data_IF_109730164241
#
_entry.id   IF_109730164241
#
_cell.length_a   1.000
_cell.length_b   1.000
_cell.length_c   1.000
_cell.angle_alpha   90.00
_cell.angle_beta   90.00
_cell.angle_gamma   90.00
#
_symmetry.space_group_name_H-M   'P 1'
#
loop_
_entity.id
_entity.type
_entity.pdbx_description
1 polymer ?
#
# COMPACT_ATOMS: atom_id res chain seq x y z
N UNK A 1 6.73 -7.90 -8.94
CA UNK A 1 6.76 -8.53 -7.67
C UNK A 1 5.59 -7.48 -7.00
N UNK A 2 5.19 -7.79 -6.59
CA UNK A 2 3.68 -7.08 -5.21
C UNK A 2 4.10 -6.92 -3.79
N UNK A 3 4.87 -6.34 -3.33
CA UNK A 3 4.84 -6.42 -1.60
C UNK A 3 3.66 -6.29 -0.92
N UNK A 4 3.43 -7.28 -0.43
CA UNK A 4 2.14 -7.48 0.34
C UNK A 4 2.32 -8.06 2.01
N UNK A 5 3.04 -8.27 2.49
CA UNK A 5 3.54 -8.72 4.07
C UNK A 5 3.35 -8.13 4.90
N UNK A 6 3.30 -6.89 5.08
CA UNK A 6 3.21 -5.79 6.01
C UNK A 6 2.01 -5.98 7.11
N UNK A 7 2.04 -6.06 8.33
CA UNK A 7 0.95 -6.51 9.48
C UNK A 7 -0.28 -5.12 9.05
N UNK A 8 -0.29 -3.98 8.46
CA UNK A 8 -0.63 -2.56 8.51
C UNK A 8 -1.79 -2.79 9.58
N UNK A 9 -0.57 -2.23 10.73
CA UNK A 9 -1.43 -2.09 12.21
C UNK A 9 -2.03 -0.63 12.44
N UNK A 10 -1.50 0.39 11.33
CA UNK A 10 -1.90 1.79 11.80
C UNK A 10 -3.45 1.47 11.36
N UNK A 11 -4.12 0.55 10.04
CA UNK A 11 -5.77 0.25 9.72
C UNK A 11 -6.22 -0.08 10.32
N UNK A 12 -5.16 -0.80 12.14
CA UNK A 12 -6.44 -1.79 12.74
C UNK A 12 -7.40 -0.75 13.34
N UNK A 13 -8.78 -1.47 13.70
CA UNK A 13 -9.23 -2.84 13.32
C UNK A 13 -9.35 -2.99 12.25
N UNK A 14 -9.43 -2.46 11.10
CA UNK A 14 -10.44 -2.59 9.93
C UNK A 14 -9.09 -4.08 9.45
N UNK A 15 -7.58 -4.50 10.02
CA UNK A 15 -7.03 -5.37 9.30
C UNK A 15 -6.88 -6.59 10.42
N UNK A 16 -7.94 -6.72 11.10
CA UNK A 16 -8.38 -7.88 11.84
C UNK A 16 -9.07 -9.15 11.23
N UNK A 17 -8.36 -10.38 10.98
CA UNK A 17 -9.04 -11.18 10.40
C UNK A 17 -8.51 -11.21 8.65
N UNK A 18 -7.72 -10.25 8.22
CA UNK A 18 -7.18 -9.83 6.99
C UNK A 18 -5.97 -8.73 6.82
N UNK A 19 -5.18 -9.03 5.60
CA UNK A 19 -4.60 -8.27 6.19
C UNK A 19 -4.66 -6.81 4.54
N UNK A 20 -3.68 -6.11 4.82
CA UNK A 20 -4.33 -4.65 4.49
C UNK A 20 -4.35 -4.85 2.79
N UNK A 21 -3.53 -5.51 1.84
CA UNK A 21 -3.76 -5.64 0.70
C UNK A 21 -5.43 -6.19 0.58
N UNK A 22 -5.77 -7.05 1.15
CA UNK A 22 -7.10 -8.11 1.24
C UNK A 22 -7.84 -7.04 1.96
N UNK A 23 -8.55 -5.49 2.33
CA UNK A 23 -9.38 -5.26 3.07
C UNK A 23 -9.88 -4.54 1.75
N UNK A 24 -11.89 -4.23 1.42
CA UNK A 24 -12.38 -3.54 0.52
C UNK A 24 -11.67 -1.98 0.49
N UNK A 25 -11.51 -1.61 -0.94
CA UNK A 25 -11.38 -0.17 -0.97
C UNK A 25 -12.05 -0.08 -2.40
N UNK A 26 -13.48 0.91 -2.41
CA UNK A 26 -14.41 0.70 -2.97
C UNK A 26 -15.32 -0.80 -3.33
N UNK A 27 -15.58 -1.76 -2.62
CA UNK A 27 -16.18 -2.63 -2.59
C UNK A 27 -15.20 -3.86 -3.26
N UNK A 28 -14.27 -3.42 -3.75
CA UNK A 28 -13.22 -4.41 -4.01
C UNK A 28 -11.42 -4.72 -3.15
N UNK A 29 -10.49 -6.06 -3.30
CA UNK A 29 -9.84 -5.99 -2.73
C UNK A 29 -8.60 -4.72 -2.83
N UNK A 30 -8.19 -4.46 -2.05
CA UNK A 30 -7.23 -3.17 -2.41
C UNK A 30 -6.12 -3.64 -3.62
N UNK A 31 -5.28 -4.46 -3.03
CA UNK A 31 -4.67 -5.31 -4.21
C UNK A 31 -5.01 -5.51 -5.46
N UNK A 32 -6.37 -5.56 -5.69
CA UNK A 32 -7.12 -5.99 -6.88
C UNK A 32 -6.75 -4.67 -8.15
N UNK A 33 -6.39 -3.48 -7.20
CA UNK A 33 -6.15 -2.10 -8.28
C UNK A 33 -4.48 -2.27 -8.82
N UNK A 34 -3.57 -2.56 -7.92
CA UNK A 34 -2.14 -3.04 -8.45
C UNK A 34 -2.36 -3.48 -9.36
N UNK A 35 -2.77 -4.89 -9.04
CA UNK A 35 -3.06 -6.31 -9.93
C UNK A 35 -3.27 -5.67 -11.60
N UNK A 36 -4.08 -4.62 -12.11
CA UNK A 36 -4.77 -4.15 -12.64
C UNK A 36 -3.86 -3.36 -13.33
N UNK A 37 -3.35 -2.40 -12.57
CA UNK A 37 -2.44 -1.56 -12.89
C UNK A 37 -1.26 -2.11 -13.67
N UNK A 38 -0.65 -3.18 -13.09
CA UNK A 38 0.62 -3.85 -13.47
C UNK A 38 -0.08 -4.50 -14.83
N UNK A 39 -1.17 -5.29 -14.93
CA UNK A 39 -1.36 -5.97 -16.26
C UNK A 39 -2.31 -4.80 -17.43
N UNK A 40 -2.57 -3.61 -16.89
CA UNK A 40 -2.80 -2.32 -18.26
C UNK A 40 -1.19 -2.48 -18.87
N UNK A 41 0.35 -2.61 -18.10
CA UNK A 41 1.46 -2.50 -18.97
C UNK A 41 2.11 -3.80 -19.38
N UNK A 42 1.15 -4.78 -19.35
CA UNK A 42 1.25 -6.06 -19.85
C UNK A 42 2.35 -7.09 -18.99
N UNK A 43 2.28 -6.46 -17.69
CA UNK A 43 2.86 -7.36 -16.72
C UNK A 43 1.64 -8.65 -16.05
N UNK A 44 2.00 -9.65 -16.50
CA UNK A 44 0.93 -11.04 -16.36
C UNK A 44 1.27 -11.85 -15.37
N UNK A 45 2.62 -12.60 -15.22
CA UNK A 45 3.56 -12.71 -14.00
C UNK A 45 3.38 -12.71 -13.32
N UNK A 46 2.49 -12.75 -11.48
CA UNK A 46 2.85 -11.73 -10.81
C UNK A 46 3.33 -12.34 -9.52
N UNK A 47 3.99 -12.05 -8.55
CA UNK A 47 4.85 -12.69 -7.40
C UNK A 47 3.97 -11.78 -6.81
N UNK A 48 3.54 -12.62 -5.13
CA UNK A 48 2.81 -11.49 -4.16
C UNK A 48 3.17 -12.35 -3.01
N UNK A 49 4.18 -11.79 -2.22
CA UNK A 49 4.81 -11.86 -1.11
C UNK A 49 3.48 -12.12 0.48
N UNK A 50 3.35 -12.55 1.05
CA UNK A 50 2.45 -12.91 2.39
C UNK A 50 3.08 -13.21 3.49
N UNK A 51 2.48 -12.39 4.32
CA UNK A 51 2.69 -13.29 5.61
C UNK A 51 1.49 -13.06 6.59
N UNK A 52 1.41 -12.21 7.25
CA UNK A 52 0.09 -12.15 8.44
C UNK A 52 -1.09 -12.08 7.14
N UNK A 53 -1.99 -13.06 7.95
CA UNK A 53 -3.08 -13.61 7.06
C UNK A 53 -3.31 -13.91 6.06
N UNK A 54 -2.66 -14.95 5.24
CA UNK A 54 -2.12 -14.97 3.93
C UNK A 54 -3.38 -15.55 3.02
N UNK A 55 -4.06 -16.31 3.55
CA UNK A 55 -5.50 -16.67 2.93
C UNK A 55 -6.17 -15.38 3.03
N UNK A 56 -6.53 -14.38 3.25
CA UNK A 56 -7.11 -13.27 3.59
C UNK A 56 -6.92 -12.74 1.70
N UNK A 57 -5.75 -12.78 1.47
CA UNK A 57 -5.38 -12.36 0.28
C UNK A 57 -5.91 -13.26 -0.83
N UNK A 58 -5.11 -15.15 -0.34
CA UNK A 58 -5.69 -16.16 -1.71
C UNK A 58 -7.23 -15.85 -2.03
N UNK A 59 -7.82 -16.25 -0.36
CA UNK A 59 -9.72 -15.53 -0.61
C UNK A 59 -10.40 -14.56 -2.16
N UNK A 60 -9.88 -13.16 -1.52
CA UNK A 60 -9.90 -12.56 -1.98
C UNK A 60 -9.60 -12.44 -3.71
N UNK A 61 -8.47 -12.85 -3.75
CA UNK A 61 -8.16 -12.50 -5.52
C UNK A 61 -7.37 -13.97 -6.24
N UNK A 62 -7.56 -14.93 -5.54
CA UNK A 62 -7.68 -16.06 -6.05
C UNK A 62 -6.32 -16.26 -7.13
N UNK A 63 -6.09 -17.18 -8.09
CA UNK A 63 -4.75 -17.10 -8.65
C UNK A 63 -4.81 -16.30 -9.63
N UNK A 64 -5.33 -15.45 -9.73
CA UNK A 64 -5.00 -14.05 -10.90
C UNK A 64 -6.01 -14.15 -11.97
N UNK A 65 -7.21 -15.37 -12.53
CA UNK A 65 -6.95 -15.68 -13.67
C UNK A 65 -8.20 -14.97 -13.99
N UNK A 66 -9.22 -14.14 -12.69
CA UNK A 66 -10.21 -13.39 -13.10
C UNK A 66 -9.52 -11.92 -13.45
N UNK A 67 -8.22 -11.18 -13.57
CA UNK A 67 -7.33 -10.49 -13.64
C UNK A 67 -7.17 -10.37 -14.95
N UNK A 68 -6.83 -11.65 -15.69
CA UNK A 68 -5.96 -12.16 -16.89
C UNK A 68 -4.56 -11.80 -16.29
N UNK A 69 -4.26 -12.31 -15.22
CA UNK A 69 -3.26 -12.80 -15.00
C UNK A 69 -2.43 -14.16 -14.08
N UNK A 70 -1.36 -14.50 -13.91
CA UNK A 70 -0.60 -15.33 -12.71
C UNK A 70 0.17 -14.94 -11.70
N UNK A 71 -0.54 -15.76 -10.07
CA UNK A 71 -0.25 -14.97 -9.45
C UNK A 71 0.37 -16.43 -8.72
N UNK A 72 1.63 -16.05 -8.57
CA UNK A 72 2.27 -17.07 -7.54
C UNK A 72 2.59 -16.68 -6.56
N UNK A 73 1.83 -17.43 -5.47
CA UNK A 73 2.28 -16.34 -3.56
C UNK A 73 3.77 -17.08 -2.93
N UNK A 74 4.53 -15.96 -2.74
CA UNK A 74 5.55 -16.81 -1.83
C UNK A 74 5.24 -16.03 -0.37
N UNK A 75 4.51 -17.32 0.35
CA UNK A 75 4.22 -17.03 1.92
C UNK A 75 5.83 -16.88 2.73
N UNK A 76 5.98 -16.21 3.38
CA UNK A 76 7.07 -16.02 4.46
C UNK A 76 6.50 -16.37 6.04
N UNK A 77 7.29 -17.10 6.33
CA UNK A 77 6.84 -18.12 7.51
C UNK A 77 7.59 -17.78 8.81
N UNK A 78 7.75 -17.61 9.45
CA UNK A 78 7.88 -17.36 10.73
C UNK A 78 8.67 -15.51 10.92
N UNK A 79 9.25 -14.82 10.96
CA UNK A 79 9.67 -13.55 10.78
C UNK A 79 9.46 -13.06 9.52
N UNK A 80 9.19 -11.93 9.44
CA UNK A 80 8.84 -11.39 8.11
C UNK A 80 10.28 -10.70 7.54
N UNK A 81 10.61 -11.01 6.02
CA UNK A 81 11.88 -10.80 5.11
C UNK A 81 11.90 -9.58 5.32
N UNK A 82 11.61 -8.41 5.58
CA UNK A 82 11.42 -6.91 4.50
C UNK A 82 11.56 -7.24 3.11
N UNK A 83 12.19 -5.79 2.72
CA UNK A 83 11.67 -5.86 1.23
C UNK A 83 12.29 -6.60 0.20
N UNK A 84 13.98 -6.24 0.89
CA UNK A 84 14.79 -7.27 -0.21
C UNK A 84 15.15 -8.68 0.36
N UNK A 85 14.54 -8.90 1.51
CA UNK A 85 14.51 -10.71 1.85
C UNK A 85 13.35 -10.95 1.22
N UNK A 86 12.61 -10.25 0.93
CA UNK A 86 11.25 -11.36 0.21
C UNK A 86 11.81 -10.85 -1.78
N UNK A 87 12.38 -10.64 -1.72
CA UNK A 87 13.10 -10.73 -3.39
C UNK A 87 14.11 -11.91 -3.11
N UNK A 88 14.87 -11.85 -2.13
CA UNK A 88 15.82 -12.77 -2.38
C UNK A 88 15.04 -14.17 -1.75
N UNK A 89 13.83 -14.43 -1.41
CA UNK A 89 13.13 -15.72 -0.92
C UNK A 89 12.73 -16.32 -2.42
N UNK A 90 12.14 -14.98 -3.40
CA UNK A 90 11.91 -15.37 -4.75
C UNK A 90 12.92 -15.30 -6.05
N UNK A 91 14.43 -15.16 -5.71
CA UNK A 91 15.08 -15.02 -6.35
C UNK A 91 15.21 -15.49 -8.30
N UNK A 92 15.21 -17.18 -7.82
CA UNK A 92 15.30 -18.18 -9.09
C UNK A 92 13.82 -17.61 -9.66
N UNK A 93 12.97 -16.52 -9.29
CA UNK A 93 11.68 -16.62 -10.72
C UNK A 93 11.90 -14.94 -10.82
N UNK A 94 12.64 -14.01 -10.36
CA UNK A 94 13.28 -12.69 -10.68
C UNK A 94 14.45 -12.49 -11.29
N UNK A 95 15.66 -13.70 -11.40
CA UNK A 95 16.75 -13.44 -11.50
C UNK A 95 17.19 -13.45 -13.47
N UNK A 96 16.23 -13.33 -14.04
CA UNK A 96 16.35 -14.10 -15.54
C UNK A 96 16.28 -12.19 -16.59
N UNK A 97 15.60 -11.23 -16.11
CA UNK A 97 15.01 -10.75 -16.68
C UNK A 97 14.48 -8.99 -15.60
N UNK A 98 14.91 -8.02 -16.30
CA UNK A 98 14.07 -6.48 -15.40
C UNK A 98 13.07 -6.65 -14.89
N UNK A 99 12.60 -6.40 -13.98
CA UNK A 99 11.36 -6.64 -12.87
C UNK A 99 10.95 -5.31 -12.54
N UNK A 100 9.60 -5.34 -12.12
CA UNK A 100 8.80 -4.35 -11.41
C UNK A 100 8.74 -4.70 -9.87
N UNK A 101 9.04 -3.66 -8.83
CA UNK A 101 8.59 -4.06 -7.56
C UNK A 101 7.40 -3.33 -7.47
N UNK A 102 6.78 -3.76 -6.79
CA UNK A 102 5.03 -2.62 -6.23
C UNK A 102 4.79 -2.45 -5.04
N UNK A 103 4.57 -2.32 -3.63
CA UNK A 103 3.92 -1.97 -2.70
C UNK A 103 2.48 -2.07 -3.10
N UNK A 104 1.96 -3.08 -2.43
CA UNK A 104 0.39 -3.57 -2.59
C UNK A 104 -0.81 -2.81 -1.67
N UNK A 105 -0.61 -1.27 -1.38
CA UNK A 105 -0.87 -0.45 -0.59
C UNK A 105 -1.47 0.54 -1.39
N UNK A 106 -0.93 0.84 -2.43
CA UNK A 106 -1.30 1.63 -3.23
C UNK A 106 -2.22 2.17 -4.73
N UNK A 107 -3.05 2.82 -4.93
CA UNK A 107 -3.67 3.33 -5.85
C UNK A 107 -3.00 4.32 -6.77
N UNK A 108 -3.17 3.41 -7.77
CA UNK A 108 -2.37 5.04 -8.98
C UNK A 108 -2.33 5.03 -10.40
N UNK A 109 -2.09 5.77 -11.39
CA UNK A 109 -1.91 5.76 -12.97
C UNK A 109 -0.73 6.64 -13.68
N UNK A 110 0.12 6.65 -12.15
CA UNK A 110 1.39 6.53 -13.27
C UNK A 110 1.89 5.88 -14.22
N UNK A 111 2.74 6.47 -15.48
CA UNK A 111 2.90 5.94 -16.56
C UNK A 111 4.30 4.80 -15.61
N UNK A 112 4.22 3.63 -16.02
CA UNK A 112 5.00 2.79 -15.50
C UNK A 112 5.89 2.78 -16.67
N UNK A 113 5.04 2.75 -18.40
CA UNK A 113 5.83 2.68 -18.94
C UNK A 113 7.52 3.47 -19.35
N UNK A 114 6.70 4.76 -19.03
CA UNK A 114 7.65 6.32 -19.19
C UNK A 114 8.89 5.67 -17.99
N UNK A 115 8.69 5.25 -17.00
CA UNK A 115 9.30 4.70 -15.73
C UNK A 115 10.30 3.59 -16.37
N UNK A 116 9.86 2.33 -16.95
CA UNK A 116 10.54 1.66 -17.77
C UNK A 116 11.94 2.07 -19.05
N UNK A 117 11.09 2.99 -19.48
CA UNK A 117 12.33 3.89 -20.67
C UNK A 117 13.33 4.68 -19.93
N UNK A 118 13.17 5.17 -18.65
CA UNK A 118 14.08 6.08 -17.84
C UNK A 118 14.86 5.29 -17.34
N UNK A 119 14.63 4.03 -16.91
CA UNK A 119 15.51 2.44 -16.66
C UNK A 119 16.60 2.18 -17.43
N UNK A 120 15.45 2.14 -18.82
CA UNK A 120 16.45 1.39 -20.08
C UNK A 120 17.22 2.68 -20.31
N UNK A 121 16.93 4.16 -20.61
CA UNK A 121 17.79 4.77 -21.21
C UNK A 121 19.18 5.06 -20.16
N UNK A 122 19.45 4.40 -18.61
CA UNK A 122 19.89 4.97 -17.69
C UNK A 122 21.22 4.08 -17.53
N UNK A 123 20.66 2.58 -18.48
CA UNK A 123 21.09 1.42 -18.01
C UNK A 123 21.84 1.36 -16.19
N UNK A 124 19.96 1.45 -16.02
CA UNK A 124 20.21 1.63 -14.36
C UNK A 124 20.12 0.13 -13.53
N UNK A 125 20.92 -0.23 -12.74
CA UNK A 125 20.95 -1.40 -11.65
C UNK A 125 19.46 -1.41 -11.09
N UNK A 126 19.02 -0.20 -10.61
CA UNK A 126 17.23 -0.07 -10.19
C UNK A 126 17.04 1.67 -10.07
N UNK A 127 16.06 1.70 -10.80
CA UNK A 127 15.39 2.88 -11.25
C UNK A 127 13.66 3.51 -9.99
N UNK A 128 14.17 4.01 -9.47
CA UNK A 128 13.08 4.42 -8.27
C UNK A 128 12.17 5.42 -8.69
N UNK A 129 10.86 5.23 -8.78
CA UNK A 129 9.65 6.27 -9.51
C UNK A 129 9.41 7.04 -7.74
N UNK A 130 9.71 8.61 -8.04
CA UNK A 130 8.97 9.96 -7.73
C UNK A 130 8.14 10.90 -7.66
N UNK A 131 7.75 11.40 -7.10
CA UNK A 131 6.56 12.37 -6.63
C UNK A 131 7.39 13.64 -5.86
N UNK A 132 7.24 14.77 -6.21
CA UNK A 132 7.42 16.04 -5.35
C UNK A 132 6.57 16.17 -4.09
N UNK A 133 6.91 16.11 -3.23
CA UNK A 133 6.24 16.16 -1.49
C UNK A 133 6.84 17.41 -1.17
N UNK A 134 5.55 18.86 -1.87
CA UNK A 134 6.41 20.11 -1.12
C UNK A 134 5.37 20.12 0.36
N UNK A 135 4.29 19.32 0.50
CA UNK A 135 4.29 19.48 2.10
C UNK A 135 5.03 18.55 2.98
N UNK A 136 6.00 18.36 2.57
CA UNK A 136 7.30 17.22 3.77
C UNK A 136 5.92 16.47 4.07
N UNK A 137 5.18 15.20 3.68
CA UNK A 137 4.20 14.32 4.23
C UNK A 137 5.34 13.03 4.46
N UNK A 138 5.07 12.26 6.03
CA UNK A 138 5.84 11.51 6.22
C UNK A 138 6.42 9.66 5.26
N UNK A 139 6.80 10.64 4.03
CA UNK A 139 7.05 9.54 3.18
C UNK A 139 8.45 9.79 3.00
N UNK A 140 9.45 8.25 2.02
CA UNK A 140 10.84 8.34 2.93
C UNK A 140 11.16 9.37 1.41
N UNK A 141 11.87 10.10 1.98
CA UNK A 141 12.63 11.66 1.01
C UNK A 141 14.12 11.02 0.20
N UNK A 142 13.49 10.84 -1.11
CA UNK A 142 14.76 10.83 -1.95
C UNK A 142 15.63 12.29 -2.68
N UNK A 143 17.10 11.71 -2.20
CA UNK A 143 17.43 13.58 -3.15
C UNK A 143 18.37 12.97 -4.53
N UNK A 144 18.66 13.39 -5.48
CA UNK A 144 18.84 13.46 -7.28
C UNK A 144 19.65 14.47 -7.25
N UNK A 145 21.04 14.28 -8.39
CA UNK A 145 22.08 14.88 -8.68
C UNK A 145 21.36 15.11 -10.13
N UNK A 146 21.85 16.44 -10.70
CA UNK A 146 21.16 16.52 -11.94
C UNK A 146 21.19 15.92 -13.46
N UNK A 147 22.25 14.79 -13.04
CA UNK A 147 22.32 13.62 -14.11
C UNK A 147 20.90 12.85 -13.58
N UNK A 148 20.24 12.96 -12.83
CA UNK A 148 19.25 12.02 -12.43
C UNK A 148 19.31 10.81 -11.50
N UNK A 149 20.66 10.78 -11.03
CA UNK A 149 21.34 9.89 -10.00
C UNK A 149 20.34 9.69 -8.86
N UNK A 150 19.72 8.69 -8.01
CA UNK A 150 19.76 9.13 -6.54
C UNK A 150 21.01 9.20 -5.90
N UNK A 151 20.94 10.22 -5.05
CA UNK A 151 21.84 10.81 -4.16
C UNK A 151 22.11 10.61 -2.50
N UNK A 152 20.67 10.32 -2.17
CA UNK A 152 20.20 9.88 -1.08
C UNK A 152 19.00 9.36 -0.82
N UNK A 153 18.39 8.37 -0.06
CA UNK A 153 17.49 7.83 0.20
C UNK A 153 17.31 7.70 1.48
N UNK A 154 16.35 8.22 2.14
CA UNK A 154 15.76 8.25 3.59
C UNK A 154 16.77 8.36 4.33
N UNK A 155 17.98 9.34 3.94
CA UNK A 155 19.13 9.44 4.87
C UNK A 155 20.51 8.82 4.99
N UNK A 156 20.30 7.94 3.66
CA UNK A 156 21.34 6.88 3.96
C UNK A 156 21.85 7.80 2.35
N UNK A 157 22.89 8.19 2.53
CA UNK A 157 23.83 9.34 1.43
C UNK A 157 24.60 8.06 0.04
N UNK A 158 24.52 7.88 -0.96
CA UNK A 158 25.65 7.69 -1.49
C UNK A 158 27.15 8.43 -1.48
N UNK A 159 27.96 7.72 -2.08
CA UNK A 159 29.54 7.95 -1.63
C UNK A 159 29.88 8.60 -3.00
N UNK A 160 28.94 9.86 -3.53
CA UNK A 160 28.89 10.90 -4.27
C UNK A 160 30.08 11.91 -4.48
N UNK A 161 31.26 11.47 -5.49
CA UNK A 161 32.51 12.59 -5.91
C UNK A 161 31.67 13.94 -5.94
N UNK A 162 32.51 14.65 -4.90
CA UNK A 162 31.86 16.21 -4.50
C UNK A 162 31.82 17.27 -5.33
N UNK A 163 31.95 16.69 -6.98
CA UNK A 163 31.50 17.81 -8.18
C UNK A 163 29.95 17.69 -8.29
N UNK A 164 29.41 16.77 -7.71
CA UNK A 164 27.54 16.16 -8.37
C UNK A 164 26.83 16.92 -6.99
N UNK A 165 26.52 18.01 -6.46
CA UNK A 165 25.73 18.85 -5.79
C UNK A 165 24.51 18.47 -6.12
N UNK A 166 23.47 18.21 -4.99
CA UNK A 166 22.05 17.72 -5.35
C UNK A 166 21.68 19.27 -5.29
N UNK A 167 20.46 19.19 -6.57
CA UNK A 167 20.21 20.56 -6.69
C UNK A 167 19.00 20.42 -5.78
N UNK A 168 18.87 21.72 -5.19
CA UNK A 168 17.43 21.72 -4.65
C UNK A 168 16.09 21.83 -4.97
N UNK A 169 15.63 20.57 -5.74
CA UNK A 169 14.40 20.41 -5.88
C UNK A 169 13.27 20.49 -4.38
N UNK A 170 12.20 21.00 -4.89
CA UNK A 170 10.93 20.62 -4.00
C UNK A 170 11.04 18.76 -3.53
N UNK A 171 11.24 18.79 -2.61
CA UNK A 171 11.13 17.47 -1.89
C UNK A 171 11.00 16.83 -2.65
N UNK A 172 11.47 15.71 -2.86
CA UNK A 172 10.90 14.12 -3.48
C UNK A 172 10.75 12.95 -2.95
N UNK A 173 10.05 12.25 -2.79
CA UNK A 173 9.12 11.12 -2.12
C UNK A 173 9.12 9.81 -2.93
N UNK A 174 9.39 8.79 -2.26
CA UNK A 174 9.58 7.46 -2.97
C UNK A 174 7.96 6.73 -3.14
N UNK A 175 7.61 6.46 -3.95
CA UNK A 175 5.90 5.92 -4.66
C UNK A 175 5.83 4.33 -3.93
N UNK A 176 7.10 3.58 -3.63
CA UNK A 176 7.39 2.65 -3.57
C UNK A 176 6.84 1.66 -4.99
N UNK A 177 7.07 2.15 -6.09
CA UNK A 177 7.80 1.62 -7.43
C UNK A 177 9.12 1.98 -7.90
N UNK A 178 9.32 0.24 -7.95
CA UNK A 178 10.65 0.01 -8.86
C UNK A 178 10.83 -0.90 -9.69
N UNK A 179 12.25 0.01 -11.13
CA UNK A 179 11.93 -1.06 -12.02
C UNK A 179 13.99 -1.62 -11.88
N UNK A 180 14.14 -3.15 -11.72
CA UNK A 180 15.14 -3.32 -11.19
C UNK A 180 15.77 -4.15 -12.06
N UNK A 181 17.08 -4.53 -12.11
CA UNK A 181 17.62 -5.57 -13.12
C UNK A 181 18.17 -6.94 -12.15
N UNK A 182 18.31 -7.80 -12.12
CA UNK A 182 18.88 -9.01 -11.96
C UNK A 182 19.99 -8.94 -11.13
N UNK A 183 21.11 -8.26 -11.57
CA UNK A 183 22.24 -8.03 -10.64
C UNK A 183 22.06 -7.65 -9.41
N UNK A 184 21.08 -6.71 -9.45
CA UNK A 184 20.55 -6.05 -7.77
C UNK A 184 20.62 -7.02 -6.61
N UNK A 185 20.27 -8.30 -7.13
CA UNK A 185 20.19 -9.89 -6.38
C UNK A 185 22.00 -9.73 -5.64
N UNK A 186 23.04 -9.01 -5.94
CA UNK A 186 24.68 -9.64 -6.04
C UNK A 186 24.34 -8.73 -4.62
N UNK A 187 23.82 -8.07 -3.93
CA UNK A 187 23.27 -6.42 -2.76
C UNK A 187 22.44 -7.07 -1.82
N UNK A 188 21.88 -8.35 -2.36
CA UNK A 188 20.87 -8.73 -1.68
C UNK A 188 21.50 -9.66 -0.49
N UNK A 189 21.32 -10.30 0.63
CA UNK A 189 21.67 -11.43 1.60
C UNK A 189 21.37 -12.65 1.37
N UNK A 190 21.56 -13.71 1.70
CA UNK A 190 20.68 -14.82 1.18
C UNK A 190 20.47 -14.75 2.68
N UNK A 191 18.64 -15.55 2.47
CA UNK A 191 18.35 -15.91 3.63
C UNK A 191 17.74 -15.72 4.84
N UNK A 192 18.38 -13.85 4.79
CA UNK A 192 17.77 -12.96 6.46
C UNK A 192 17.01 -11.95 6.21
N UNK A 193 16.47 -11.68 7.07
CA UNK A 193 16.04 -9.85 6.78
C UNK A 193 16.82 -8.78 6.24
N UNK A 194 16.70 -8.18 5.03
CA UNK A 194 17.00 -6.98 4.34
C UNK A 194 16.00 -6.13 4.11
N UNK A 195 15.73 -4.67 3.98
CA UNK A 195 15.47 -4.16 3.27
C UNK A 195 16.30 -2.92 2.60
N UNK A 196 15.46 -3.05 1.49
CA UNK A 196 16.08 -2.37 0.02
C UNK A 196 16.55 -0.67 0.00
N UNK A 197 16.08 -0.32 0.83
CA UNK A 197 16.48 1.20 1.56
C UNK A 197 17.55 1.40 2.22
N UNK A 198 18.10 0.46 3.11
CA UNK A 198 18.01 0.59 4.35
C UNK A 198 19.52 -0.35 3.64
N UNK A 199 19.70 -1.30 3.34
CA UNK A 199 20.64 -2.21 2.89
C UNK A 199 21.20 -2.62 1.87
N UNK A 200 20.51 -2.51 0.83
CA UNK A 200 20.55 -2.85 -0.77
C UNK A 200 21.27 -1.77 -1.28
N UNK A 201 20.41 -0.48 -0.99
CA UNK A 201 20.49 1.00 -2.02
C UNK A 201 21.89 1.62 -1.94
N UNK A 202 22.09 1.46 -0.77
CA UNK A 202 23.33 2.35 0.02
C UNK A 202 24.80 1.51 -0.58
N UNK A 203 24.16 -0.23 -0.61
CA UNK A 203 25.74 -0.28 -0.80
C UNK A 203 25.94 -0.87 -2.45
N UNK A 204 25.21 -0.95 -3.26
CA UNK A 204 24.86 -0.85 -4.71
C UNK A 204 25.74 0.50 -5.18
N UNK A 205 25.04 1.55 -4.39
CA UNK A 205 25.67 3.32 -4.96
C UNK A 205 27.12 3.10 -4.41
N UNK A 206 27.38 2.39 -3.46
CA UNK A 206 29.05 2.63 -2.93
C UNK A 206 29.84 2.09 -3.85
N UNK A 207 29.17 0.70 -4.48
CA UNK A 207 30.13 -0.10 -5.66
C UNK A 207 29.82 0.70 -7.20
N UNK A 208 29.24 1.88 -7.44
CA UNK A 208 29.19 2.51 -7.95
C UNK A 208 27.68 2.47 -9.30
N UNK A 209 27.14 1.25 -8.65
CA UNK A 209 25.86 0.79 -9.28
C UNK A 209 24.80 2.28 -9.63
N UNK A 210 24.24 2.22 -11.18
CA UNK A 210 23.61 3.48 -10.95
C UNK A 210 21.86 3.00 -10.55
N UNK A 211 21.78 3.64 -9.57
CA UNK A 211 20.15 3.96 -8.83
C UNK A 211 20.19 5.02 -9.59
N UNK A 212 18.80 5.00 -10.52
CA UNK A 212 17.92 6.05 -11.05
C UNK A 212 17.01 6.69 -10.46
N UNK A 213 16.30 7.57 -11.27
CA UNK A 213 15.70 8.38 -10.23
C UNK A 213 14.15 8.79 -11.50
N UNK A 214 13.11 8.50 -11.71
CA UNK A 214 11.87 8.56 -12.88
C UNK A 214 11.27 9.60 -11.86
N UNK A 215 11.49 10.45 -11.89
CA UNK A 215 10.78 11.85 -11.57
C UNK A 215 9.50 12.28 -12.41
N UNK A 216 8.15 11.79 -11.41
CA UNK A 216 7.06 11.95 -12.02
C UNK A 216 6.63 13.87 -12.05
N UNK A 217 7.28 14.36 -13.24
CA UNK A 217 7.18 16.07 -12.78
C UNK A 217 5.60 16.64 -12.91
N UNK A 218 4.84 16.17 -13.59
CA UNK A 218 3.39 16.73 -12.99
C UNK A 218 2.59 15.98 -12.24
N UNK A 219 2.84 16.87 -10.73
CA UNK A 219 2.31 15.49 -9.42
C UNK A 219 0.23 15.83 -9.69
N UNK A 220 0.07 16.47 -10.83
CA UNK A 220 -1.57 16.69 -11.10
C UNK A 220 -1.61 16.05 -11.80
N UNK A 221 -0.63 15.49 -13.17
CA UNK A 221 -1.22 14.53 -13.96
C UNK A 221 -1.38 13.11 -13.68
N UNK A 222 -0.66 12.39 -12.37
CA UNK A 222 -0.61 11.57 -12.02
C UNK A 222 -1.69 11.26 -10.69
N UNK A 223 -1.96 10.54 -10.40
CA UNK A 223 -2.81 10.02 -8.82
C UNK A 223 -2.14 8.92 -8.35
N UNK A 224 -1.50 9.32 -6.91
CA UNK A 224 -0.59 8.56 -6.12
C UNK A 224 -1.52 8.54 -5.23
N UNK A 225 -2.21 7.30 -4.23
CA UNK A 225 -2.60 7.31 -3.52
C UNK A 225 -1.90 6.10 -2.24
N UNK A 226 -1.80 6.43 -0.98
CA UNK A 226 -1.04 5.40 0.01
C UNK A 226 -2.37 5.19 1.28
N UNK A 227 -3.07 4.31 1.24
CA UNK A 227 -3.66 3.43 2.34
C UNK A 227 -3.15 3.13 3.38
N UNK A 228 -3.11 4.06 4.23
CA UNK A 228 -1.62 4.14 5.39
C UNK A 228 -2.42 3.68 6.84
N UNK A 229 -3.69 4.94 6.78
CA UNK A 229 -4.39 4.92 7.95
C UNK A 229 -5.55 4.97 8.04
N UNK A 230 -6.79 4.19 8.98
CA UNK A 230 -7.93 4.76 8.43
C UNK A 230 -8.68 5.99 8.29
N UNK A 231 -8.16 7.01 8.78
CA UNK A 231 -8.60 8.24 8.38
C UNK A 231 -7.82 8.76 6.71
N UNK A 232 -7.11 7.92 6.45
CA UNK A 232 -6.75 8.21 4.97
C UNK A 232 -7.52 7.08 4.40
N UNK A 233 -7.54 5.58 4.56
CA UNK A 233 -8.27 5.14 4.20
C UNK A 233 -9.97 5.93 3.91
N UNK A 234 -10.21 6.58 4.77
CA UNK A 234 -11.83 7.09 4.13
C UNK A 234 -11.92 8.27 3.31
N UNK A 235 -10.52 9.08 4.24
CA UNK A 235 -10.34 10.43 3.07
C UNK A 235 -10.45 10.13 1.76
N UNK A 236 -9.72 8.97 0.80
CA UNK A 236 -9.63 8.67 0.16
C UNK A 236 -10.64 7.95 -0.84
N UNK A 237 -11.63 7.27 0.07
CA UNK A 237 -12.67 6.33 -0.30
C UNK A 237 -13.55 7.78 -0.63
N UNK A 238 -13.66 8.77 -0.01
CA UNK A 238 -14.52 9.64 -0.42
C UNK A 238 -14.39 10.92 -1.46
N UNK A 239 -12.95 10.69 -1.64
CA UNK A 239 -12.30 11.35 -3.04
C UNK A 239 -12.95 10.95 -4.27
N UNK A 240 -12.84 9.21 -4.52
CA UNK A 240 -13.28 8.34 -5.31
C UNK A 240 -14.59 8.38 -5.40
N UNK A 241 -15.62 8.43 -4.74
CA UNK A 241 -16.67 8.63 -4.57
C UNK A 241 -17.26 9.77 -4.89
N UNK A 242 -16.59 11.13 -4.61
CA UNK A 242 -17.32 12.77 -4.57
C UNK A 242 -17.05 12.41 -6.09
N UNK A 243 -16.29 11.94 -7.06
CA UNK A 243 -16.08 11.96 -8.29
C UNK A 243 -17.29 11.29 -9.32
N UNK A 244 -18.15 10.14 -8.52
CA UNK A 244 -19.18 9.42 -9.33
C UNK A 244 -20.17 10.56 -8.64
N UNK A 245 -20.00 11.48 -8.11
CA UNK A 245 -21.39 11.90 -6.98
C UNK A 245 -22.18 11.65 -6.04
N UNK A 246 -20.89 11.03 -5.23
CA UNK A 246 -21.49 10.16 -4.22
C UNK A 246 -20.97 10.19 -3.04
N UNK A 247 -21.10 9.82 -1.99
CA UNK A 247 -20.76 10.35 -0.53
C UNK A 247 -20.94 8.90 0.40
N UNK A 248 -21.45 7.66 -0.26
CA UNK A 248 -21.71 6.48 0.64
C UNK A 248 -21.27 5.56 0.05
N UNK A 249 -20.29 4.78 0.44
CA UNK A 249 -20.53 3.20 -0.41
C UNK A 249 -21.24 2.25 0.54
N UNK A 250 -22.38 1.09 0.02
CA UNK A 250 -22.56 0.01 0.37
C UNK A 250 -22.21 -1.26 -0.10
N UNK A 251 -21.48 -2.19 0.80
CA UNK A 251 -21.44 -3.79 0.03
C UNK A 251 -22.56 -4.27 -0.12
N UNK A 252 -22.76 -5.80 -0.56
CA UNK A 252 -23.14 -6.62 -0.74
C UNK A 252 -24.27 -6.70 1.09
N UNK A 253 -25.29 -6.76 1.07
CA UNK A 253 -25.95 -7.32 1.73
C UNK A 253 -26.35 -6.22 3.37
N UNK A 254 -25.97 -4.88 3.47
CA UNK A 254 -26.46 -4.05 3.97
C UNK A 254 -27.61 -3.75 3.79
N UNK A 255 -28.32 -3.61 5.41
CA UNK A 255 -29.13 -3.00 5.52
C UNK A 255 -29.70 -1.47 6.34
N UNK A 256 -30.33 -0.68 6.08
CA UNK A 256 -30.82 0.52 6.55
C UNK A 256 -32.01 0.64 7.52
N UNK A 257 -32.14 0.49 8.68
CA UNK A 257 -33.36 0.51 9.30
C UNK A 257 -33.92 1.74 9.20
N UNK A 258 -35.35 2.24 9.27
CA UNK A 258 -36.08 3.36 9.35
C UNK A 258 -35.58 4.47 9.91
N UNK A 259 -35.61 5.79 9.60
CA UNK A 259 -35.02 7.03 10.14
C UNK A 259 -33.71 6.88 10.50
N UNK A 260 -32.78 5.69 9.97
CA UNK A 260 -31.40 5.62 10.33
C UNK A 260 -30.58 6.63 9.22
N UNK A 261 -29.68 7.26 9.53
CA UNK A 261 -28.78 8.16 8.55
C UNK A 261 -27.18 7.60 8.84
N UNK A 262 -26.81 7.53 7.23
CA UNK A 262 -25.67 7.27 6.75
C UNK A 262 -24.99 8.31 5.94
N UNK A 263 -23.80 9.16 6.33
CA UNK A 263 -23.14 10.11 5.68
C UNK A 263 -21.47 10.06 5.57
N UNK A 264 -20.84 10.56 4.33
CA UNK A 264 -19.58 10.15 4.12
C UNK A 264 -18.93 8.94 4.80
N UNK A 265 -19.77 7.66 4.47
CA UNK A 265 -19.04 6.53 4.95
C UNK A 265 -19.26 5.45 4.18
N UNK A 266 -18.19 4.27 4.60
CA UNK A 266 -17.64 3.06 4.11
C UNK A 266 -18.44 2.01 5.04
N UNK A 267 -19.48 1.20 4.24
CA UNK A 267 -19.79 0.32 5.17
C UNK A 267 -19.81 -1.25 4.11
N UNK A 268 -18.86 -2.53 5.06
CA UNK A 268 -18.48 -3.43 4.27
C UNK A 268 -20.08 -3.94 4.37
N UNK A 269 -19.90 -5.88 4.12
CA UNK A 269 -20.50 -6.55 3.33
C UNK A 269 -21.22 -6.84 4.54
N UNK A 270 -22.84 -6.65 4.76
CA UNK A 270 -23.86 -7.16 5.72
C UNK A 270 -23.68 -6.51 7.15
N UNK A 271 -23.55 -5.29 6.63
CA UNK A 271 -23.96 -4.17 7.46
C UNK A 271 -25.30 -3.90 7.99
N UNK A 272 -25.47 -4.28 9.22
CA UNK A 272 -26.75 -3.34 9.28
C UNK A 272 -26.86 -2.48 10.74
N UNK A 273 -27.48 -1.37 10.00
CA UNK A 273 -28.01 -0.36 10.58
C UNK A 273 -28.82 0.09 11.15
N UNK A 274 -29.77 -0.54 12.74
CA UNK A 274 -30.68 -0.09 12.84
C UNK A 274 -31.43 1.11 13.28
N UNK A 275 -32.77 1.12 13.55
CA UNK A 275 -33.83 2.04 13.24
C UNK A 275 -33.12 3.71 14.18
N UNK A 276 -32.73 4.30 13.30
CA UNK A 276 -32.77 5.80 14.01
C UNK A 276 -31.64 5.85 14.50
N UNK A 277 -30.72 4.95 14.33
CA UNK A 277 -29.36 4.96 14.00
C UNK A 277 -28.26 5.83 13.04
N UNK A 278 -27.26 6.76 13.59
CA UNK A 278 -26.87 8.07 12.50
C UNK A 278 -25.02 7.54 12.83
N UNK A 279 -24.70 7.50 11.33
CA UNK A 279 -23.35 7.27 10.76
C UNK A 279 -22.69 8.56 10.37
N UNK A 280 -21.74 9.37 10.46
CA UNK A 280 -21.50 10.06 10.17
C UNK A 280 -19.45 9.85 10.30
N UNK A 281 -19.03 9.65 8.66
CA UNK A 281 -17.38 9.83 8.77
C UNK A 281 -16.96 8.51 9.00
N UNK A 282 -17.65 7.73 8.77
CA UNK A 282 -17.30 5.88 9.57
C UNK A 282 -16.83 4.68 8.37
N UNK A 283 -15.70 4.37 9.03
CA UNK A 283 -16.19 2.97 8.14
C UNK A 283 -16.39 1.97 8.98
N UNK A 284 -16.96 0.66 8.61
CA UNK A 284 -18.30 0.22 9.39
C UNK A 284 -17.49 -1.80 8.33
N UNK A 285 -17.24 -2.47 9.52
CA UNK A 285 -16.35 -3.81 9.22
C UNK A 285 -17.75 -4.59 8.76
N UNK A 286 -17.43 -5.67 8.39
CA UNK A 286 -18.35 -6.76 8.14
C UNK A 286 -19.30 -7.38 9.27
N UNK A 287 -20.05 -7.51 9.02
CA UNK A 287 -21.33 -8.10 9.48
C UNK A 287 -21.88 -7.24 11.07
N UNK A 288 -21.06 -6.29 10.45
CA UNK A 288 -21.51 -5.15 12.33
C UNK A 288 -23.13 -4.89 12.21
N UNK A 289 -23.15 -5.03 13.05
CA UNK A 289 -24.44 -4.12 13.66
C UNK A 289 -24.95 -2.93 14.45
N UNK A 290 -25.07 -2.01 13.93
CA UNK A 290 -25.14 -0.49 14.97
C UNK A 290 -26.45 -0.31 15.26
N UNK A 291 -26.58 -0.58 16.87
CA UNK A 291 -28.16 -0.78 17.75
C UNK A 291 -28.45 0.98 16.99
N UNK A 292 -30.08 0.37 17.67
CA UNK A 292 -30.88 1.18 17.04
C UNK A 292 -30.42 2.67 18.12
N UNK A 293 -30.65 3.74 16.96
CA UNK A 293 -30.78 5.56 18.02
C UNK A 293 -29.01 5.32 18.62
N UNK A 294 -28.15 4.53 17.91
CA UNK A 294 -26.71 4.87 18.28
C UNK A 294 -25.91 6.13 17.27
N UNK A 295 -25.06 6.83 18.32
CA UNK A 295 -24.55 7.45 16.88
C UNK A 295 -22.93 7.32 17.12
N UNK A 296 -22.05 8.14 15.76
CA UNK A 296 -21.24 7.46 15.50
C UNK A 296 -20.85 8.54 14.59
N UNK A 297 -19.47 9.08 15.24
CA UNK A 297 -18.84 9.73 14.20
C UNK A 297 -17.24 9.51 14.09
N UNK A 298 -16.45 9.83 12.77
CA UNK A 298 -15.15 9.92 12.71
C UNK A 298 -14.45 8.36 13.44
N UNK A 299 -15.29 7.04 12.99
CA UNK A 299 -15.01 5.83 13.89
C UNK A 299 -14.79 4.83 12.92
N UNK A 300 -14.28 4.00 12.92
CA UNK A 300 -14.13 2.43 12.46
C UNK A 300 -14.63 1.49 13.41
N UNK A 301 -15.04 0.73 13.20
CA UNK A 301 -16.34 -0.07 13.84
C UNK A 301 -16.27 -1.40 12.77
N UNK A 302 -15.69 -2.30 14.00
CA UNK A 302 -15.72 -3.90 13.33
C UNK A 302 -16.44 -4.97 14.40
N UNK A 303 -16.84 -6.07 14.79
CA UNK A 303 -17.61 -7.07 15.57
C UNK A 303 -16.31 -6.88 16.88
N UNK A 304 -16.45 -6.66 18.11
CA UNK A 304 -15.94 -7.08 19.02
C UNK A 304 -15.58 -8.55 19.48
N UNK A 305 -16.03 -9.53 18.59
CA UNK A 305 -15.80 -10.97 18.69
C UNK A 305 -14.69 -11.08 17.83
N UNK A 306 -15.01 -10.32 16.83
CA UNK A 306 -13.97 -10.50 15.43
C UNK A 306 -12.20 -10.18 16.31
N UNK A 307 -12.16 -8.84 17.15
CA UNK A 307 -10.86 -7.80 17.32
C UNK A 307 -10.61 -8.17 19.13
N UNK A 308 -9.79 -8.26 19.83
CA UNK A 308 -9.71 -8.04 21.04
C UNK A 308 -8.79 -6.94 21.81
N UNK A 309 -8.88 -6.18 22.59
CA UNK A 309 -8.39 -5.03 22.79
C UNK A 309 -6.93 -5.52 22.97
N UNK A 310 -6.73 -6.71 23.94
CA UNK A 310 -5.12 -7.27 24.08
C UNK A 310 -4.55 -7.85 23.12
N UNK A 311 -4.97 -7.50 21.51
CA UNK A 311 -4.13 -7.86 20.18
C UNK A 311 -4.07 -6.24 19.52
N UNK A 312 -4.80 -5.40 20.39
CA UNK A 312 -4.08 -3.61 19.70
C UNK A 312 -2.74 -3.78 19.33
N UNK A 313 -2.37 -3.40 18.53
CA UNK A 313 -1.04 -3.00 18.02
C UNK A 313 -0.25 -1.41 18.52
N UNK A 314 0.45 -1.64 18.70
CA UNK A 314 1.14 -0.48 19.73
C UNK A 314 1.17 0.99 18.75
N UNK A 315 1.23 0.85 17.41
CA UNK A 315 1.01 2.13 16.44
C UNK A 315 -0.60 2.67 15.99
N UNK A 316 -1.32 1.72 16.49
CA UNK A 316 -3.05 1.59 16.47
C UNK A 316 -3.24 2.47 17.56
N UNK A 317 -4.42 3.14 16.80
CA UNK A 317 -5.23 4.44 17.61
C UNK A 317 -6.28 3.75 18.85
N UNK A 318 -6.35 3.97 19.82
CA UNK A 318 -7.17 3.69 21.05
C UNK A 318 -8.15 3.55 20.70
N UNK A 319 -9.09 2.37 21.47
CA UNK A 319 -10.23 1.46 21.20
C UNK A 319 -11.16 1.43 22.67
N UNK A 320 -12.28 1.53 22.10
CA UNK A 320 -13.06 1.23 23.02
C UNK A 320 -14.46 0.05 22.76
N UNK A 321 -14.68 -1.02 23.20
CA UNK A 321 -15.96 -1.84 23.26
C UNK A 321 -17.67 -1.02 23.79
N UNK A 322 -18.04 -0.82 22.47
CA UNK A 322 -19.42 -0.42 23.05
C UNK A 322 -20.75 -1.52 22.07
N UNK A 323 -20.93 -2.02 23.20
CA UNK A 323 -21.89 -3.39 22.97
C UNK A 323 -21.56 -4.24 22.27
N UNK A 324 -21.53 -4.55 21.20
CA UNK A 324 -21.21 -6.26 20.19
C UNK A 324 -20.15 -5.49 19.04
N UNK A 325 -19.42 -3.64 19.79
CA UNK A 325 -18.61 -3.40 18.61
C UNK A 325 -17.86 -2.70 19.30
N UNK A 326 -16.08 -3.02 18.67
CA UNK A 326 -14.90 -2.46 18.69
C UNK A 326 -14.94 -1.30 17.92
N UNK A 327 -14.53 -0.68 18.48
CA UNK A 327 -14.69 1.14 17.69
C UNK A 327 -13.76 1.92 18.39
N UNK A 328 -12.79 2.71 17.15
CA UNK A 328 -11.35 3.47 16.66
C UNK A 328 -12.15 4.47 16.49
N UNK A 329 -12.35 5.39 17.52
CA UNK A 329 -12.02 7.31 17.20
C UNK A 329 -11.17 7.53 16.20
N UNK A 330 -11.47 8.59 15.44
CA UNK A 330 -9.96 9.35 14.72
C UNK A 330 -9.62 10.81 14.50
N UNK A 331 -9.28 11.54 14.69
CA UNK A 331 -8.95 12.86 14.17
C UNK A 331 -10.47 14.02 14.56
#
# INVERSE_FOLDING_TARGET
>A
MILAAGFGTRLWPLTVGRTKPAIPFLNRPLIAYTIEYLKRYGVEDLIINLHHEPDSVRASIGDGGRYGVRINYSVERGEILGTSGALDRVRDQLDRETFVVINGKIITDIDLGAAIATHRSRKALATLVLLPNPKRERFSEVKITEDGRVSEFAGFPAPIPHSAFPIPHSPLMFTGIHVLEPGIFEYIPRGIFSDSVRDVYPKAMADGGVIAAHVVADAGAASWRELSTVERYLAISLEFLRREGRDVIMDAGCEIGGGATVERSVLWKRVRVERGARLTECVVGDDVIIPSGAEFRRAAIVRADDASLNDRPEKALPAEIIGDNLVVKFG
#
